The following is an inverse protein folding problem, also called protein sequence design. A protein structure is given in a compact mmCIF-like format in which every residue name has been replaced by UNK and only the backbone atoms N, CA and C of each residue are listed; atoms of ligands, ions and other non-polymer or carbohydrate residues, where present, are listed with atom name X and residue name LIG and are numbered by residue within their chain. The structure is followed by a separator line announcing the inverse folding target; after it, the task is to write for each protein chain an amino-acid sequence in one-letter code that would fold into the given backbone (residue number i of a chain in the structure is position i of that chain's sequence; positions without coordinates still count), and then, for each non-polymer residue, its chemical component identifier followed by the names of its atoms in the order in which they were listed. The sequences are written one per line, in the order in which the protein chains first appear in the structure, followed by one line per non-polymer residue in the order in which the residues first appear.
data_IF_997152756526
#
_entry.id   IF_997152756526
#
_cell.length_a   1.000
_cell.length_b   1.000
_cell.length_c   1.000
_cell.angle_alpha   90.00
_cell.angle_beta   90.00
_cell.angle_gamma   90.00
#
_symmetry.space_group_name_H-M   'P 1'
#
loop_
_entity.id
_entity.type
_entity.pdbx_description
1 polymer ?
#
# COMPACT_ATOMS: atom_id res chain seq x y z
N UNK A 1 63.05 2.87 18.44
CA UNK A 1 63.47 1.98 17.44
C UNK A 1 62.38 1.48 17.15
N UNK A 2 62.36 1.25 15.81
CA UNK A 2 60.27 1.03 15.03
C UNK A 2 60.79 -0.59 14.74
N UNK A 3 59.06 -0.64 14.93
CA UNK A 3 59.19 -1.76 14.18
C UNK A 3 57.91 -1.83 13.55
N UNK A 4 58.31 -2.11 12.14
CA UNK A 4 57.46 -1.54 10.91
C UNK A 4 57.16 -2.60 10.52
N UNK A 5 55.44 -3.44 10.76
CA UNK A 5 55.20 -4.60 10.17
C UNK A 5 54.50 -4.61 8.17
N UNK A 6 55.07 -4.85 7.81
CA UNK A 6 54.02 -4.61 6.20
C UNK A 6 53.58 -5.95 6.48
N UNK A 7 52.29 -5.31 5.86
CA UNK A 7 50.97 -6.33 5.42
C UNK A 7 51.25 -6.42 3.76
N UNK A 8 51.75 -7.89 2.88
CA UNK A 8 51.16 -7.92 1.73
C UNK A 8 49.85 -8.61 1.31
N UNK A 9 49.28 -7.48 0.30
CA UNK A 9 48.55 -7.62 -0.01
C UNK A 9 48.61 -8.71 -1.42
N UNK A 10 47.82 -9.53 -0.73
CA UNK A 10 47.52 -10.66 -2.00
C UNK A 10 46.40 -10.73 -2.98
N UNK A 11 46.69 -10.18 -4.03
CA UNK A 11 45.44 -10.05 -5.57
C UNK A 11 45.54 -11.63 -5.41
N UNK A 12 43.56 -11.24 -5.43
CA UNK A 12 42.83 -11.98 -5.66
C UNK A 12 42.41 -11.98 -7.40
N UNK A 13 42.64 -13.12 -8.27
CA UNK A 13 41.92 -13.03 -9.61
C UNK A 13 40.47 -13.06 -10.37
N UNK A 14 40.05 -12.74 -10.90
CA UNK A 14 38.60 -12.15 -11.16
C UNK A 14 38.32 -13.71 -12.12
N UNK A 15 37.18 -14.53 -11.83
CA UNK A 15 36.89 -15.39 -12.07
C UNK A 15 35.94 -14.70 -13.28
N UNK A 16 35.67 -14.95 -14.30
CA UNK A 16 34.85 -14.95 -15.61
C UNK A 16 34.39 -16.17 -15.68
N UNK A 17 32.98 -16.43 -15.72
CA UNK A 17 32.22 -17.30 -16.10
C UNK A 17 30.58 -16.82 -16.81
N UNK A 18 30.93 -16.17 -18.13
CA UNK A 18 29.72 -16.60 -19.54
C UNK A 18 29.21 -17.55 -19.10
N UNK A 19 27.78 -17.76 -19.10
CA UNK A 19 26.91 -18.66 -19.63
C UNK A 19 25.61 -17.72 -20.71
N UNK A 20 26.30 -18.03 -21.60
CA UNK A 20 25.20 -17.49 -22.29
C UNK A 20 24.05 -18.64 -22.89
N UNK A 21 22.82 -18.73 -22.31
CA UNK A 21 21.48 -19.41 -22.88
C UNK A 21 20.60 -18.87 -23.62
N UNK A 22 20.73 -19.27 -25.06
CA UNK A 22 20.31 -19.11 -26.35
C UNK A 22 19.12 -19.78 -25.66
N UNK A 23 17.25 -19.30 -25.83
CA UNK A 23 16.78 -19.90 -25.65
C UNK A 23 15.72 -19.41 -27.37
N UNK A 24 15.46 -20.01 -28.34
CA UNK A 24 14.87 -19.97 -29.46
C UNK A 24 13.48 -20.28 -29.17
N UNK A 25 12.55 -19.48 -28.89
CA UNK A 25 10.99 -18.91 -28.92
C UNK A 25 10.72 -19.19 -30.51
N UNK A 26 10.08 -20.77 -30.54
CA UNK A 26 9.23 -21.07 -32.13
C UNK A 26 7.71 -20.28 -31.99
N UNK A 27 7.22 -19.15 -32.64
CA UNK A 27 6.01 -19.00 -32.73
C UNK A 27 5.49 -19.82 -33.79
N UNK A 28 4.36 -20.43 -33.12
CA UNK A 28 3.49 -21.01 -33.68
C UNK A 28 1.83 -20.76 -34.35
N UNK A 29 1.72 -19.86 -35.36
CA UNK A 29 0.73 -19.27 -36.03
C UNK A 29 -0.48 -19.99 -36.28
N UNK A 30 -1.70 -20.41 -35.38
CA UNK A 30 -2.39 -21.38 -35.45
C UNK A 30 -3.91 -19.64 -35.98
N UNK A 31 -3.59 -19.91 -37.19
CA UNK A 31 -4.98 -19.02 -38.23
C UNK A 31 -6.09 -20.24 -37.91
N UNK A 32 -7.22 -19.81 -37.60
CA UNK A 32 -8.63 -20.00 -37.59
C UNK A 32 -9.09 -19.72 -38.59
N UNK A 33 -9.83 -20.51 -39.49
CA UNK A 33 -10.54 -20.52 -40.90
C UNK A 33 -11.83 -20.09 -41.02
N UNK A 34 -12.86 -19.23 -40.69
CA UNK A 34 -14.33 -18.87 -40.75
C UNK A 34 -14.32 -19.15 -42.38
N UNK A 35 -15.15 -20.30 -42.31
CA UNK A 35 -15.69 -20.83 -43.09
C UNK A 35 -17.20 -20.19 -43.79
N UNK A 36 -17.48 -19.69 -44.92
CA UNK A 36 -18.31 -19.23 -45.61
C UNK A 36 -19.36 -20.25 -46.02
N UNK A 37 -20.11 -20.69 -45.46
CA UNK A 37 -21.84 -21.45 -45.97
C UNK A 37 -22.23 -20.86 -46.57
N UNK A 38 -22.68 -20.98 -47.92
CA UNK A 38 -23.72 -20.47 -48.83
C UNK A 38 -25.27 -20.45 -48.57
N UNK A 39 -25.65 -19.45 -48.66
CA UNK A 39 -27.23 -19.47 -49.22
C UNK A 39 -28.00 -20.34 -49.25
N UNK A 40 -29.17 -20.83 -48.93
CA UNK A 40 -30.15 -20.87 -49.14
C UNK A 40 -31.69 -20.63 -48.51
N UNK A 41 -32.24 -19.47 -49.91
CA UNK A 41 -33.66 -19.71 -49.70
C UNK A 41 -34.33 -20.56 -49.16
N UNK A 42 -35.29 -20.32 -48.07
CA UNK A 42 -36.62 -20.98 -48.46
C UNK A 42 -37.89 -20.25 -47.71
N UNK A 43 -38.60 -20.05 -48.62
CA UNK A 43 -39.65 -19.61 -48.15
C UNK A 43 -40.91 -19.79 -47.55
N UNK A 44 -40.63 -19.60 -46.34
CA UNK A 44 -41.47 -20.23 -44.85
C UNK A 44 -42.47 -18.89 -44.15
N UNK A 45 -43.63 -18.82 -44.18
CA UNK A 45 -44.81 -18.12 -43.98
C UNK A 45 -44.59 -17.82 -42.21
N UNK A 46 -44.81 -16.54 -42.10
CA UNK A 46 -44.85 -16.07 -40.33
C UNK A 46 -45.74 -16.42 -39.74
N UNK A 47 -45.20 -17.98 -38.87
CA UNK A 47 -46.05 -17.88 -37.62
C UNK A 47 -45.28 -17.10 -36.36
N UNK A 48 -46.44 -16.85 -36.11
CA UNK A 48 -46.38 -15.76 -35.01
C UNK A 48 -45.62 -15.87 -33.57
N UNK A 49 -44.36 -16.05 -33.74
CA UNK A 49 -43.54 -16.79 -32.59
C UNK A 49 -43.69 -15.86 -31.52
N UNK A 50 -43.96 -16.29 -30.46
CA UNK A 50 -43.93 -15.41 -29.25
C UNK A 50 -42.24 -15.13 -28.75
N UNK A 51 -42.35 -13.66 -29.25
CA UNK A 51 -40.75 -12.61 -28.77
C UNK A 51 -40.80 -13.36 -26.80
N UNK A 52 -39.53 -14.27 -26.88
CA UNK A 52 -39.08 -14.72 -25.52
C UNK A 52 -37.64 -13.86 -25.59
N UNK A 53 -38.53 -12.62 -24.63
CA UNK A 53 -37.75 -11.64 -23.95
C UNK A 53 -36.44 -12.33 -23.38
N UNK A 54 -35.35 -12.22 -23.72
CA UNK A 54 -34.06 -12.75 -22.48
C UNK A 54 -34.29 -12.24 -21.63
N UNK A 55 -34.27 -12.85 -20.01
CA UNK A 55 -34.25 -12.44 -18.90
C UNK A 55 -33.25 -11.83 -18.70
N UNK A 56 -33.85 -10.45 -18.52
CA UNK A 56 -33.48 -9.22 -17.91
C UNK A 56 -32.15 -9.92 -16.93
N UNK A 57 -30.46 -10.16 -17.30
CA UNK A 57 -29.53 -10.39 -16.39
C UNK A 57 -29.60 -9.09 -15.15
N UNK A 58 -30.23 -9.57 -14.11
CA UNK A 58 -30.66 -8.67 -13.06
C UNK A 58 -28.86 -8.50 -12.53
N UNK A 59 -28.45 -7.17 -12.79
CA UNK A 59 -27.17 -6.63 -12.85
C UNK A 59 -27.35 -7.03 -11.34
N UNK A 60 -26.17 -8.20 -10.58
CA UNK A 60 -25.90 -8.16 -9.09
C UNK A 60 -26.25 -6.43 -8.56
N UNK A 61 -26.58 -6.29 -7.65
CA UNK A 61 -27.35 -4.96 -7.08
C UNK A 61 -25.79 -4.67 -6.36
N UNK A 62 -25.26 -3.88 -6.08
CA UNK A 62 -23.77 -3.54 -5.34
C UNK A 62 -24.21 -3.65 -3.73
N UNK A 63 -23.64 -4.61 -3.22
CA UNK A 63 -23.86 -4.79 -2.11
C UNK A 63 -23.79 -3.56 -1.13
N UNK A 64 -24.69 -3.27 -0.62
CA UNK A 64 -24.70 -2.08 0.37
C UNK A 64 -23.15 -2.17 1.44
N UNK A 65 -23.07 -0.87 1.49
CA UNK A 65 -21.59 -0.29 2.21
C UNK A 65 -22.31 -1.01 3.44
N UNK A 66 -22.90 -0.98 4.36
CA UNK A 66 -23.00 -1.15 5.91
C UNK A 66 -22.75 -3.09 6.12
N UNK A 67 -23.58 -3.82 4.82
CA UNK A 67 -23.46 -5.18 5.11
C UNK A 67 -21.73 -5.60 4.61
N UNK A 68 -21.51 -4.89 3.48
CA UNK A 68 -19.62 -5.05 2.92
C UNK A 68 -19.14 -4.69 3.99
N UNK A 69 -19.57 -3.97 4.82
CA UNK A 69 -18.43 -3.10 5.76
C UNK A 69 -18.86 -4.55 7.27
N UNK A 70 -20.09 -5.22 7.66
CA UNK A 70 -20.12 -6.19 8.85
C UNK A 70 -19.74 -7.48 7.97
N UNK A 71 -19.47 -7.98 6.88
CA UNK A 71 -18.56 -9.01 6.13
C UNK A 71 -17.10 -8.65 6.47
N UNK A 72 -16.80 -7.98 6.22
CA UNK A 72 -15.04 -7.18 6.51
C UNK A 72 -14.73 -7.39 7.99
N UNK A 73 -15.72 -7.04 8.82
CA UNK A 73 -15.81 -7.18 10.49
C UNK A 73 -15.70 -8.58 10.67
N UNK A 74 -16.01 -9.32 10.04
CA UNK A 74 -16.87 -10.84 10.23
C UNK A 74 -15.83 -11.71 11.71
N UNK A 75 -14.25 -11.43 10.64
CA UNK A 75 -13.18 -12.01 11.48
C UNK A 75 -12.15 -11.23 12.25
N UNK A 76 -12.50 -10.55 12.33
CA UNK A 76 -11.69 -9.26 13.25
C UNK A 76 -12.13 -8.59 14.61
N UNK A 77 -11.56 -9.00 15.34
CA UNK A 77 -11.57 -8.55 16.89
C UNK A 77 -11.86 -7.20 16.91
N UNK A 78 -13.32 -6.48 17.75
CA UNK A 78 -13.63 -5.45 17.57
C UNK A 78 -12.91 -4.69 18.45
N UNK A 79 -12.29 -3.60 17.95
CA UNK A 79 -11.35 -2.52 18.49
C UNK A 79 -12.07 -1.14 18.65
N UNK A 80 -12.02 -0.37 19.94
CA UNK A 80 -12.39 0.81 20.85
C UNK A 80 -11.04 1.60 20.81
N UNK A 81 -9.92 1.23 20.67
CA UNK A 81 -8.83 2.07 20.51
C UNK A 81 -7.83 1.42 19.93
N UNK A 82 -6.67 2.89 19.38
CA UNK A 82 -5.95 2.44 18.57
C UNK A 82 -4.80 1.61 19.51
N UNK A 83 -3.80 0.24 19.28
CA UNK A 83 -3.23 -0.02 20.00
C UNK A 83 -1.80 -0.33 19.94
N UNK A 84 -1.35 -0.16 21.15
CA UNK A 84 0.13 0.13 20.63
C UNK A 84 0.42 1.71 19.79
N UNK A 85 -0.65 2.57 20.14
CA UNK A 85 -0.47 3.83 19.38
C UNK A 85 0.67 4.36 20.69
N UNK A 86 0.95 5.75 20.10
CA UNK A 86 2.25 6.53 21.13
C UNK A 86 1.65 7.87 20.98
N UNK A 87 1.89 8.08 22.57
CA UNK A 87 0.75 9.60 23.21
C UNK A 87 1.51 10.55 22.78
N UNK A 88 2.07 10.93 21.10
CA UNK A 88 2.11 12.22 20.98
C UNK A 88 2.70 11.89 19.36
N UNK A 89 2.23 12.67 18.94
CA UNK A 89 2.98 12.87 16.69
C UNK A 89 4.26 13.04 16.88
N UNK A 90 5.17 13.75 17.84
CA UNK A 90 6.50 13.59 18.30
C UNK A 90 6.99 12.10 18.54
N UNK A 91 6.28 11.58 18.99
CA UNK A 91 7.12 10.53 19.81
C UNK A 91 6.59 9.56 18.66
N UNK A 92 5.88 9.17 18.08
CA UNK A 92 5.55 8.40 17.24
C UNK A 92 6.33 8.63 15.52
N UNK A 93 6.82 9.73 15.61
CA UNK A 93 7.90 10.08 14.50
C UNK A 93 9.19 9.43 14.90
N UNK A 94 9.55 9.84 16.31
CA UNK A 94 10.89 9.32 16.37
C UNK A 94 11.08 8.10 16.47
N UNK A 95 10.23 7.62 17.35
CA UNK A 95 10.17 6.03 17.20
C UNK A 95 10.24 5.18 15.43
N UNK A 96 9.31 5.91 14.67
CA UNK A 96 9.44 5.11 13.33
C UNK A 96 10.98 5.65 12.90
N UNK A 97 11.36 7.35 13.08
CA UNK A 97 12.88 7.40 12.71
C UNK A 97 14.18 5.89 13.34
N UNK A 98 14.03 5.62 14.42
CA UNK A 98 14.50 5.00 15.40
C UNK A 98 14.67 3.24 14.80
N UNK A 99 12.94 2.59 14.52
CA UNK A 99 12.91 2.23 14.02
C UNK A 99 13.39 1.66 12.55
N UNK A 100 13.46 2.91 11.52
CA UNK A 100 14.13 2.61 10.40
C UNK A 100 15.67 2.32 10.86
N UNK A 101 16.26 3.55 11.25
CA UNK A 101 17.75 3.45 11.72
C UNK A 101 18.72 1.74 12.36
N UNK A 102 17.68 1.03 13.26
CA UNK A 102 17.89 -0.37 13.41
C UNK A 102 17.24 -1.55 12.44
N UNK A 103 16.80 -0.71 11.75
CA UNK A 103 15.90 -2.07 10.74
C UNK A 103 14.81 -2.77 11.32
N UNK A 104 14.27 -2.13 12.58
CA UNK A 104 13.22 -2.92 12.94
C UNK A 104 11.68 -2.66 12.57
N UNK A 105 11.20 -4.34 11.55
CA UNK A 105 10.31 -4.15 10.97
C UNK A 105 9.37 -4.47 11.73
N UNK A 106 9.38 -5.03 13.20
CA UNK A 106 8.39 -5.32 13.98
C UNK A 106 7.52 -4.24 14.64
N UNK A 107 8.84 -2.91 14.74
CA UNK A 107 8.03 -1.60 15.33
C UNK A 107 7.56 -1.03 14.10
N UNK A 108 8.01 -1.17 13.13
CA UNK A 108 7.25 -0.26 11.88
C UNK A 108 6.24 -1.00 11.95
N UNK A 109 5.58 -2.56 11.89
CA UNK A 109 4.27 -2.86 11.69
C UNK A 109 3.28 -2.44 12.86
N UNK A 110 3.69 -1.96 14.09
CA UNK A 110 3.11 -2.01 15.10
C UNK A 110 2.35 -0.49 15.13
N UNK A 111 3.63 0.15 14.18
CA UNK A 111 2.96 1.70 14.50
C UNK A 111 1.97 1.87 13.21
N UNK A 112 1.68 1.46 12.24
CA UNK A 112 0.58 1.24 11.46
C UNK A 112 -0.55 0.57 11.81
N UNK A 113 -1.70 1.21 10.79
CA UNK A 113 -3.09 0.26 11.81
C UNK A 113 -3.30 -1.13 11.18
N UNK A 114 -3.45 -1.20 12.11
CA UNK A 114 -4.50 -3.03 11.68
C UNK A 114 -5.52 -2.88 10.51
N UNK A 115 -5.62 -4.40 10.46
CA UNK A 115 -7.31 -4.28 9.51
C UNK A 115 -8.66 -4.15 10.50
N UNK A 116 -8.05 -4.56 11.78
CA UNK A 116 -9.06 -4.28 13.07
C UNK A 116 -9.44 -2.95 13.52
N UNK A 117 -8.40 -1.93 13.23
CA UNK A 117 -8.68 -0.63 13.44
C UNK A 117 -8.63 -0.02 12.24
N UNK A 118 -8.36 -0.80 11.40
CA UNK A 118 -8.88 0.09 10.13
C UNK A 118 -10.75 -0.17 10.25
N UNK A 119 -11.25 -1.15 10.04
CA UNK A 119 -12.89 -1.57 10.40
C UNK A 119 -13.03 -1.14 11.46
N UNK A 120 -13.13 -0.81 12.51
CA UNK A 120 -13.79 -0.37 13.82
C UNK A 120 -13.20 1.23 13.81
N UNK A 121 -12.45 1.63 13.73
CA UNK A 121 -11.96 3.31 14.34
C UNK A 121 -11.81 4.16 13.07
N UNK A 122 -11.32 3.29 11.70
CA UNK A 122 -10.65 4.67 10.70
C UNK A 122 -11.96 4.41 9.66
N UNK A 123 -12.26 3.20 9.35
CA UNK A 123 -12.93 3.26 7.86
C UNK A 123 -14.38 3.95 7.90
N UNK A 124 -15.20 3.81 9.08
CA UNK A 124 -16.82 4.52 9.57
C UNK A 124 -16.70 5.89 9.11
N UNK A 125 -15.69 6.56 9.88
CA UNK A 125 -15.50 7.59 9.51
C UNK A 125 -14.99 8.40 8.81
N UNK A 126 -13.92 7.63 7.87
CA UNK A 126 -13.44 8.38 6.00
C UNK A 126 -14.45 9.04 5.34
N UNK A 127 -14.44 9.85 4.83
CA UNK A 127 -14.87 10.44 3.18
C UNK A 127 -15.24 9.54 2.42
N UNK A 128 -14.19 8.46 1.92
CA UNK A 128 -14.17 7.56 1.24
C UNK A 128 -15.22 6.19 1.44
N UNK A 129 -16.06 6.37 2.81
CA UNK A 129 -16.88 5.24 3.05
C UNK A 129 -18.48 5.86 2.62
N UNK A 130 -18.45 7.49 2.11
CA UNK A 130 -20.01 8.22 1.97
C UNK A 130 -19.91 8.36 0.96
N UNK A 131 -20.93 8.62 0.53
CA UNK A 131 -21.24 9.25 -0.79
C UNK A 131 -20.60 10.62 -1.45
N UNK A 132 -20.00 10.76 -2.20
CA UNK A 132 -20.17 10.32 -3.30
C UNK A 132 -19.26 8.88 -3.92
N UNK A 133 -18.37 8.53 -3.03
CA UNK A 133 -17.56 7.71 -2.83
C UNK A 133 -17.94 6.32 -3.07
N UNK A 134 -18.78 5.79 -1.83
CA UNK A 134 -19.00 4.37 -0.87
C UNK A 134 -18.22 3.23 -1.43
N UNK A 135 -16.51 3.63 -0.98
CA UNK A 135 -15.55 3.08 -1.22
C UNK A 135 -15.84 1.57 -0.29
N UNK A 136 -16.22 0.57 -1.23
CA UNK A 136 -15.93 -1.05 -0.11
C UNK A 136 -14.90 -1.19 0.61
N UNK A 137 -14.96 -1.21 2.02
CA UNK A 137 -14.16 -1.63 3.31
C UNK A 137 -12.78 -2.63 2.53
N UNK A 138 -13.38 -3.75 1.69
CA UNK A 138 -12.03 -4.54 1.54
C UNK A 138 -11.28 -3.89 0.56
N UNK A 139 -11.95 -3.20 -0.52
CA UNK A 139 -11.03 -2.75 -1.85
C UNK A 139 -10.52 -1.73 -1.02
N UNK A 140 -10.65 -0.03 -0.37
CA UNK A 140 -10.00 -0.18 0.96
C UNK A 140 -8.82 -0.32 1.73
N UNK A 141 -8.98 -0.87 1.94
CA UNK A 141 -7.91 -2.14 2.94
C UNK A 141 -7.01 -2.43 2.06
N UNK A 142 -7.28 -2.88 1.29
CA UNK A 142 -6.56 -4.00 0.17
C UNK A 142 -5.45 -2.72 -0.34
N UNK A 143 -6.06 -1.68 -0.74
CA UNK A 143 -5.44 -0.16 -1.21
C UNK A 143 -4.56 0.36 -0.48
N UNK A 144 -4.49 0.15 0.51
CA UNK A 144 -4.01 1.22 2.10
C UNK A 144 -2.61 0.26 2.28
N UNK A 145 -2.99 -0.94 2.29
CA UNK A 145 -2.45 -2.38 2.99
C UNK A 145 -1.09 -2.43 1.59
N UNK A 146 -1.39 -2.73 0.60
CA UNK A 146 -0.97 -2.69 -0.46
C UNK A 146 0.39 -1.28 -0.77
N UNK A 147 -0.26 -0.11 -0.73
CA UNK A 147 0.35 1.06 -0.61
C UNK A 147 1.13 1.55 0.54
N UNK A 148 1.00 0.75 1.89
CA UNK A 148 2.07 0.57 3.31
C UNK A 148 3.35 0.48 3.10
N UNK A 149 2.23 -1.38 2.17
CA UNK A 149 4.17 -2.33 2.08
C UNK A 149 4.55 -1.79 1.13
N UNK A 150 4.62 -1.09 -0.01
CA UNK A 150 5.37 -0.92 -1.19
C UNK A 150 6.58 0.88 -0.28
N UNK A 151 5.44 1.14 0.03
CA UNK A 151 5.98 2.33 0.80
C UNK A 151 7.32 2.02 2.32
N UNK A 152 7.18 0.52 3.11
CA UNK A 152 7.75 0.33 3.77
C UNK A 152 9.07 -0.23 3.55
N UNK A 153 8.78 -1.05 2.20
CA UNK A 153 9.97 -1.71 1.62
C UNK A 153 10.94 -0.53 0.75
N UNK A 154 10.17 0.39 0.20
CA UNK A 154 11.05 1.72 -0.28
C UNK A 154 11.84 2.27 1.27
N UNK A 155 11.52 2.41 2.08
CA UNK A 155 12.13 2.70 3.31
C UNK A 155 13.23 1.81 3.97
N UNK A 156 12.81 0.71 3.64
CA UNK A 156 13.99 0.00 4.36
C UNK A 156 14.96 -0.48 3.32
N UNK A 157 14.91 -0.17 1.71
CA UNK A 157 15.90 0.00 0.78
C UNK A 157 16.35 1.04 0.82
N UNK A 158 16.10 2.12 1.25
CA UNK A 158 16.75 3.39 0.63
C UNK A 158 17.08 4.25 1.54
N UNK A 159 16.80 4.43 3.09
CA UNK A 159 16.76 5.05 4.47
C UNK A 159 17.09 4.17 5.38
N UNK A 160 16.75 3.16 5.59
CA UNK A 160 17.63 2.21 6.69
C UNK A 160 19.12 1.67 7.20
N UNK A 161 19.04 1.32 7.82
CA UNK A 161 19.90 0.94 8.66
C UNK A 161 21.13 2.43 8.87
N UNK A 162 21.28 3.52 8.48
CA UNK A 162 22.12 4.48 8.63
C UNK A 162 20.91 5.95 9.57
N UNK A 163 21.92 6.51 10.59
CA UNK A 163 21.48 7.50 10.82
C UNK A 163 21.00 8.70 10.05
N UNK A 164 19.26 9.04 10.06
CA UNK A 164 18.73 9.97 9.18
C UNK A 164 19.13 11.12 10.15
N UNK A 165 19.60 11.34 11.23
CA UNK A 165 19.89 12.64 11.92
C UNK A 165 18.67 13.96 11.82
N UNK A 166 17.43 13.25 12.36
CA UNK A 166 16.40 14.13 12.51
C UNK A 166 15.99 14.76 13.29
N UNK A 167 15.88 15.99 12.41
CA UNK A 167 15.56 17.22 13.52
C UNK A 167 14.26 17.69 13.82
N UNK A 168 13.16 17.25 13.32
CA UNK A 168 11.82 17.70 13.61
C UNK A 168 10.90 17.24 12.23
N UNK A 169 9.77 17.84 12.09
CA UNK A 169 8.56 17.48 11.39
C UNK A 169 7.56 17.95 11.38
N UNK A 170 6.66 18.44 10.23
CA UNK A 170 5.61 19.60 9.85
C UNK A 170 4.46 18.57 9.59
N UNK A 171 3.35 18.81 9.80
CA UNK A 171 2.34 18.23 9.14
C UNK A 171 1.26 19.81 9.22
N UNK A 172 0.35 19.51 8.01
CA UNK A 172 -0.78 20.14 7.85
C UNK A 172 -2.07 20.24 9.04
N UNK A 173 -2.66 21.45 9.13
CA UNK A 173 -3.71 21.50 10.41
C UNK A 173 -4.55 19.84 10.11
N UNK A 174 -4.51 19.70 11.25
CA UNK A 174 -5.71 18.42 10.80
C UNK A 174 -7.04 18.54 10.64
N UNK A 175 -7.36 17.18 9.77
CA UNK A 175 -8.71 17.13 9.33
C UNK A 175 -9.29 16.32 10.34
N UNK A 176 -11.08 16.41 10.80
CA UNK A 176 -11.79 16.10 12.13
C UNK A 176 -12.60 14.74 10.77
N UNK A 177 -12.15 13.86 11.70
CA UNK A 177 -13.26 12.67 10.74
C UNK A 177 -14.30 11.57 12.05
N UNK A 178 -14.84 11.97 12.32
CA UNK A 178 -15.70 11.90 13.74
C UNK A 178 -14.90 11.83 15.06
N UNK A 179 -14.43 10.80 15.69
CA UNK A 179 -13.54 10.40 16.66
C UNK A 179 -11.73 10.79 16.40
N UNK A 180 -11.40 10.90 15.19
CA UNK A 180 -10.55 11.00 14.52
C UNK A 180 -10.07 12.52 14.07
N UNK A 181 -8.45 12.87 14.69
CA UNK A 181 -8.08 14.06 14.04
C UNK A 181 -6.85 13.16 13.04
N UNK A 182 -6.79 13.31 11.08
CA UNK A 182 -6.43 12.84 10.53
C UNK A 182 -5.28 14.01 10.22
N UNK A 183 -3.91 13.71 10.53
CA UNK A 183 -2.99 14.69 10.09
C UNK A 183 -2.27 13.99 8.13
N UNK A 184 -2.37 15.07 7.53
CA UNK A 184 -1.49 14.70 6.44
C UNK A 184 -0.55 15.61 5.87
N UNK A 185 0.14 15.71 5.00
CA UNK A 185 1.31 16.41 4.24
C UNK A 185 2.08 16.61 5.42
N UNK A 186 2.59 15.35 5.59
CA UNK A 186 3.49 15.53 6.92
C UNK A 186 5.03 15.71 6.33
N UNK A 187 5.99 16.11 6.57
CA UNK A 187 7.05 16.25 5.96
C UNK A 187 8.09 16.28 7.26
N UNK A 188 9.33 15.16 7.19
CA UNK A 188 10.00 15.00 8.17
C UNK A 188 11.35 16.15 7.55
N UNK A 189 11.98 17.01 8.38
CA UNK A 189 13.47 17.38 8.15
C UNK A 189 14.26 16.48 8.88
N UNK A 190 15.28 16.31 8.04
CA UNK A 190 17.08 15.85 8.38
C UNK A 190 18.06 16.36 7.98
N UNK A 191 19.27 15.94 8.41
CA UNK A 191 20.46 16.43 7.70
C UNK A 191 21.17 15.39 6.47
N UNK A 192 21.34 15.43 5.59
CA UNK A 192 21.91 14.70 4.49
C UNK A 192 23.78 14.56 5.42
N UNK A 193 24.07 13.25 4.75
CA UNK A 193 25.72 13.35 5.06
C UNK A 193 26.40 14.08 4.58
N UNK A 194 26.20 15.06 4.12
CA UNK A 194 26.96 16.61 3.55
C UNK A 194 26.65 17.67 4.47
N UNK A 195 25.60 17.53 5.50
CA UNK A 195 25.65 18.93 6.09
C UNK A 195 24.21 19.52 5.52
N UNK A 196 23.69 19.60 4.47
CA UNK A 196 22.48 19.97 4.03
C UNK A 196 21.06 19.54 4.57
N UNK A 197 20.13 20.52 4.74
CA UNK A 197 18.64 19.89 5.75
C UNK A 197 17.97 19.64 4.62
N UNK A 198 17.42 18.75 4.37
CA UNK A 198 16.13 18.26 3.56
C UNK A 198 14.69 17.71 4.43
N UNK A 199 13.50 18.01 3.32
CA UNK A 199 12.38 17.72 4.31
C UNK A 199 11.80 16.88 3.46
N UNK A 200 11.38 15.70 3.78
CA UNK A 200 10.98 14.83 2.81
C UNK A 200 9.40 13.99 3.40
N UNK A 201 9.01 13.64 2.54
CA UNK A 201 7.54 12.67 2.48
C UNK A 201 8.11 11.39 2.85
N UNK A 202 8.81 10.56 4.21
CA UNK A 202 9.00 8.80 4.41
C UNK A 202 7.82 8.44 4.92
N UNK A 203 6.38 9.28 4.95
CA UNK A 203 5.10 8.37 5.42
C UNK A 203 4.03 8.87 5.36
N UNK A 204 2.57 8.80 4.94
CA UNK A 204 0.96 8.88 4.61
C UNK A 204 0.91 9.40 5.99
N UNK A 205 -0.67 9.47 5.69
CA UNK A 205 -0.99 9.57 7.00
C UNK A 205 -0.95 9.21 8.02
N UNK A 206 -1.21 10.47 9.78
CA UNK A 206 -1.33 10.04 10.55
C UNK A 206 -2.66 10.01 11.03
N UNK A 207 -3.09 9.32 12.14
CA UNK A 207 -4.81 9.44 13.07
C UNK A 207 -3.81 9.61 14.43
N UNK A 208 -5.00 10.35 14.62
CA UNK A 208 -4.68 10.76 16.38
C UNK A 208 -6.79 10.24 16.93
N UNK A 209 -6.11 9.80 18.05
CA UNK A 209 -7.35 8.97 18.27
C UNK A 209 -7.75 9.16 20.12
N UNK A 210 -8.11 9.84 20.89
CA UNK A 210 -8.09 9.83 22.34
C UNK A 210 -6.60 9.59 23.05
N UNK A 211 -6.22 10.60 22.56
CA UNK A 211 -4.24 10.41 22.93
C UNK A 211 -3.52 9.84 22.34
N UNK A 212 -4.03 8.82 21.39
CA UNK A 212 -2.98 8.11 21.00
C UNK A 212 -2.86 7.93 19.27
N UNK A 213 -1.84 7.96 18.65
CA UNK A 213 -0.85 8.09 17.14
C UNK A 213 -0.91 7.06 16.68
N UNK A 214 -1.03 6.82 15.44
CA UNK A 214 -0.60 5.72 14.30
C UNK A 214 -0.47 6.34 12.85
N UNK A 215 0.51 5.67 12.36
CA UNK A 215 0.97 5.84 10.72
C UNK A 215 -0.74 4.89 10.49
N UNK A 216 -1.57 5.90 9.20
CA UNK A 216 -2.54 5.23 8.74
C UNK A 216 -1.88 3.80 7.47
N UNK A 217 -0.62 4.44 7.06
CA UNK A 217 -0.02 3.58 5.75
C UNK A 217 1.56 4.91 5.49
N UNK A 218 2.42 4.18 5.47
CA UNK A 218 3.41 4.05 5.08
C UNK A 218 3.51 4.02 3.52
N UNK A 219 2.84 5.25 2.67
CA UNK A 219 2.50 5.64 1.58
C UNK A 219 3.42 6.55 1.59
N UNK A 220 4.50 6.74 0.55
CA UNK A 220 5.28 7.93 1.12
C UNK A 220 6.15 8.22 -1.04
N UNK A 221 6.14 9.05 -0.89
CA UNK A 221 7.26 9.74 -2.37
C UNK A 221 8.86 9.92 -1.67
N UNK A 222 9.77 8.82 -1.68
CA UNK A 222 10.79 9.19 -2.04
C UNK A 222 11.50 9.83 -3.57
N UNK A 223 11.48 10.90 -3.70
CA UNK A 223 11.80 11.49 -4.61
C UNK A 223 13.42 12.20 -4.45
#
# INVERSE_FOLDING_TARGET
MPGASRVVFTRGRPLKHATVWLMAILAASACNRIDQGEDRSDTGKPTAGTRLTPPIRQIDSAIPIDEALRRFRQDLPKQEALRGGLVSREKLVREFVHALEVQDTAALRRMVLSAAEFAWLYYPSSPLSRPPYELAPALMWFQLQGESERGASRLLTERSGRPLQYIDHACSPPRVEGRNRIHSHCELRHLTPVGDTVAERLFGLIIQRDGSHKFVSYANRLD
#
